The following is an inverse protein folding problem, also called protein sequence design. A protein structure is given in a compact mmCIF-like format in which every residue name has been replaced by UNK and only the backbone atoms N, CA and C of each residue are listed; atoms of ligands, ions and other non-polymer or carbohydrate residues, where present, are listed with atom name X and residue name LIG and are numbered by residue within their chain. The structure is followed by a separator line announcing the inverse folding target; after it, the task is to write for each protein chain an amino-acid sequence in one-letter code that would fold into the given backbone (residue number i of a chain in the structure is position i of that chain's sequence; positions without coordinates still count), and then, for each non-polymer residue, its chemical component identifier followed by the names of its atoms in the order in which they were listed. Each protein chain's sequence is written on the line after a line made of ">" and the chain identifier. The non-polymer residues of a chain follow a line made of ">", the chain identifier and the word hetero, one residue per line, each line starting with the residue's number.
data_IF_260894995053
#
_entry.id   IF_260894995053
#
_cell.length_a   1.000
_cell.length_b   1.000
_cell.length_c   1.000
_cell.angle_alpha   90.00
_cell.angle_beta   90.00
_cell.angle_gamma   90.00
#
_symmetry.space_group_name_H-M   'P 1'
#
loop_
_entity.id
_entity.type
_entity.pdbx_description
1 polymer ?
#
# COMPACT_ATOMS: atom_id res chain seq x y z
N UNK A 1 -12.83 -14.06 18.09
CA UNK A 1 -12.07 -14.96 17.41
C UNK A 1 -12.88 -16.26 16.76
N UNK A 2 -14.13 -16.95 17.82
CA UNK A 2 -15.47 -17.84 17.71
C UNK A 2 -16.17 -17.40 16.13
N UNK A 3 -15.96 -16.61 15.63
CA UNK A 3 -17.03 -15.76 14.63
C UNK A 3 -16.37 -15.77 13.07
N UNK A 4 -14.54 -15.60 13.79
CA UNK A 4 -13.75 -15.80 12.49
C UNK A 4 -13.74 -17.44 11.89
N UNK A 5 -13.78 -18.00 12.98
CA UNK A 5 -13.44 -19.85 12.81
C UNK A 5 -14.60 -20.11 12.31
N UNK A 6 -16.07 -19.54 12.93
CA UNK A 6 -17.30 -20.06 12.06
C UNK A 6 -16.99 -19.74 10.99
N UNK A 7 -16.88 -17.87 9.91
CA UNK A 7 -16.87 -17.32 8.54
C UNK A 7 -15.49 -18.89 7.80
N UNK A 8 -14.53 -18.85 8.17
CA UNK A 8 -13.52 -19.54 7.92
C UNK A 8 -14.34 -20.91 7.70
N UNK A 9 -15.10 -21.60 8.61
CA UNK A 9 -15.75 -22.88 7.96
C UNK A 9 -16.59 -22.78 7.25
N UNK A 10 -17.29 -21.62 6.99
CA UNK A 10 -18.92 -21.29 6.23
C UNK A 10 -17.91 -21.39 4.43
N UNK A 11 -16.64 -20.51 4.86
CA UNK A 11 -16.21 -20.13 2.83
C UNK A 11 -15.51 -20.88 2.96
N UNK A 12 -14.34 -22.02 3.27
CA UNK A 12 -13.88 -23.45 2.79
C UNK A 12 -14.83 -24.23 2.17
N UNK A 13 -16.29 -24.50 2.01
CA UNK A 13 -16.62 -25.24 1.06
C UNK A 13 -16.91 -24.48 -0.30
N UNK A 14 -16.73 -23.38 -0.66
CA UNK A 14 -16.59 -22.74 -1.43
C UNK A 14 -15.36 -22.44 -2.35
N UNK A 15 -14.38 -22.81 -1.43
CA UNK A 15 -12.81 -22.69 -1.80
C UNK A 15 -12.35 -23.92 -2.75
N UNK A 16 -12.80 -25.15 -1.64
CA UNK A 16 -12.77 -26.10 -2.51
C UNK A 16 -13.37 -26.44 -3.85
N UNK A 17 -15.13 -25.47 -4.05
CA UNK A 17 -16.18 -25.85 -4.84
C UNK A 17 -15.13 -25.34 -6.38
N UNK A 18 -14.60 -24.01 -6.12
CA UNK A 18 -13.37 -23.08 -6.99
C UNK A 18 -12.41 -23.60 -7.08
N UNK A 19 -12.00 -25.35 -6.72
CA UNK A 19 -10.85 -25.48 -7.34
C UNK A 19 -9.57 -24.77 -6.05
N UNK A 20 -9.59 -24.35 -5.45
CA UNK A 20 -8.61 -23.52 -4.32
C UNK A 20 -8.63 -23.86 -3.18
N UNK A 21 -7.51 -24.14 -2.07
CA UNK A 21 -6.79 -24.44 -1.10
C UNK A 21 -8.09 -23.89 0.28
N UNK A 22 -8.68 -24.80 1.21
CA UNK A 22 -9.12 -23.82 2.54
C UNK A 22 -8.29 -23.38 3.35
N UNK A 23 -8.88 -22.09 3.92
CA UNK A 23 -8.19 -21.52 4.87
C UNK A 23 -8.45 -22.56 6.12
N UNK A 24 -7.24 -22.13 6.87
CA UNK A 24 -6.96 -22.86 8.40
C UNK A 24 -7.80 -22.09 9.43
N UNK A 25 -8.64 -22.71 10.15
CA UNK A 25 -9.38 -21.85 11.36
C UNK A 25 -8.70 -21.54 12.34
N UNK A 26 -7.31 -22.21 12.79
CA UNK A 26 -5.89 -22.04 13.51
C UNK A 26 -5.52 -20.61 13.61
N UNK A 27 -5.46 -19.96 12.09
CA UNK A 27 -4.61 -18.85 12.14
C UNK A 27 -5.80 -17.73 11.19
N UNK A 28 -6.09 -17.05 11.85
CA UNK A 28 -7.76 -16.15 11.84
C UNK A 28 -6.92 -14.69 11.06
N UNK A 29 -5.37 -14.66 11.37
CA UNK A 29 -4.82 -13.32 11.13
C UNK A 29 -4.36 -13.74 9.18
N UNK A 30 -4.18 -15.04 9.37
CA UNK A 30 -4.22 -15.11 7.79
C UNK A 30 -5.32 -15.38 6.35
N UNK A 31 -6.62 -15.85 7.62
CA UNK A 31 -7.58 -15.63 6.65
C UNK A 31 -8.17 -13.98 5.82
N UNK A 32 -7.59 -12.85 6.50
CA UNK A 32 -7.73 -11.67 6.35
C UNK A 32 -6.97 -11.19 4.89
N UNK A 33 -5.54 -11.88 5.39
CA UNK A 33 -4.83 -11.66 4.35
C UNK A 33 -5.11 -12.56 3.20
N UNK A 34 -5.62 -13.43 3.30
CA UNK A 34 -5.59 -14.37 1.86
C UNK A 34 -6.96 -13.49 1.28
N UNK A 35 -7.95 -12.91 2.25
CA UNK A 35 -9.31 -12.44 1.34
C UNK A 35 -8.58 -11.53 0.66
N UNK A 36 -7.64 -10.53 1.33
CA UNK A 36 -7.06 -9.20 0.40
C UNK A 36 -5.87 -9.09 -0.26
N UNK A 37 -5.40 -10.71 -0.21
CA UNK A 37 -4.37 -10.94 -1.64
C UNK A 37 -5.36 -11.19 -2.31
N UNK A 38 -6.23 -12.02 -2.27
CA UNK A 38 -6.87 -12.57 -3.83
C UNK A 38 -8.42 -11.73 -4.05
N UNK A 39 -8.76 -12.28 -5.40
CA UNK A 39 -9.80 -11.27 -5.18
C UNK A 39 -11.12 -11.28 -4.75
N UNK A 40 -11.18 -10.66 -3.53
CA UNK A 40 -12.04 -10.15 -2.48
C UNK A 40 -13.49 -11.02 -2.43
N UNK A 41 -13.95 -10.32 -3.44
CA UNK A 41 -15.90 -10.56 -4.08
C UNK A 41 -15.70 -11.86 -4.23
N UNK A 42 -15.03 -12.56 -5.00
CA UNK A 42 -15.05 -13.77 -5.44
C UNK A 42 -15.85 -14.62 -4.07
N UNK A 43 -14.84 -14.49 -3.01
CA UNK A 43 -14.04 -15.64 -1.53
C UNK A 43 -15.28 -15.07 -0.85
N UNK A 44 -16.24 -13.94 -1.02
CA UNK A 44 -16.71 -13.37 0.48
C UNK A 44 -18.23 -14.78 0.34
N UNK A 45 -18.58 -14.61 1.52
CA UNK A 45 -20.04 -15.50 2.00
C UNK A 45 -21.13 -14.65 0.96
N UNK A 46 -21.77 -14.29 -0.25
CA UNK A 46 -22.83 -13.74 -0.57
C UNK A 46 -23.96 -13.26 0.38
N UNK A 47 -24.15 -14.55 1.15
CA UNK A 47 -25.18 -14.33 2.22
C UNK A 47 -24.96 -13.33 3.16
N UNK A 48 -23.98 -12.83 3.37
CA UNK A 48 -23.19 -11.77 4.75
C UNK A 48 -23.42 -10.50 3.29
N UNK A 49 -22.99 -10.62 2.69
CA UNK A 49 -23.41 -9.02 1.54
C UNK A 49 -24.90 -9.29 1.22
N UNK A 50 -25.37 -9.83 1.25
CA UNK A 50 -27.11 -9.48 0.90
C UNK A 50 -27.53 -9.36 2.52
N UNK A 51 -27.27 -9.50 3.67
CA UNK A 51 -27.47 -8.95 4.72
C UNK A 51 -26.34 -7.50 5.38
N UNK A 52 -26.17 -6.77 4.47
CA UNK A 52 -25.46 -5.95 4.31
C UNK A 52 -23.97 -6.10 5.07
N UNK A 53 -23.48 -7.02 5.49
CA UNK A 53 -21.92 -7.23 6.09
C UNK A 53 -20.90 -7.41 5.18
N UNK A 54 -19.97 -6.64 5.25
CA UNK A 54 -18.43 -6.79 4.64
C UNK A 54 -17.71 -6.68 5.77
N UNK A 55 -16.25 -6.92 5.67
CA UNK A 55 -14.91 -7.17 6.53
C UNK A 55 -14.33 -6.01 6.83
N UNK A 56 -13.49 -5.68 7.50
CA UNK A 56 -12.75 -4.29 7.81
C UNK A 56 -11.49 -4.88 8.33
N UNK A 57 -10.61 -4.77 8.07
CA UNK A 57 -8.99 -4.73 9.20
C UNK A 57 -9.06 -4.21 10.23
N UNK A 58 -9.23 -4.66 11.17
CA UNK A 58 -8.88 -4.82 12.75
C UNK A 58 -7.83 -4.61 13.26
N UNK A 59 -6.08 -4.24 12.22
CA UNK A 59 -5.31 -4.40 13.55
C UNK A 59 -5.15 -3.14 14.00
N UNK A 60 -5.10 -3.64 15.15
CA UNK A 60 -5.38 -1.83 16.82
C UNK A 60 -6.55 -1.96 16.91
N UNK A 61 -7.55 -2.88 16.72
CA UNK A 61 -8.48 -2.91 17.57
C UNK A 61 -8.35 -3.45 19.07
N UNK A 62 -7.57 -4.37 19.22
CA UNK A 62 -6.97 -4.93 20.11
C UNK A 62 -5.90 -6.16 20.03
N UNK A 63 -5.30 -6.59 21.28
CA UNK A 63 -5.08 -7.76 21.02
C UNK A 63 -5.17 -8.97 20.45
N UNK A 64 -4.16 -9.02 19.19
CA UNK A 64 -4.45 -10.37 18.44
C UNK A 64 -5.81 -10.19 17.29
N UNK A 65 -6.47 -8.89 17.03
CA UNK A 65 -7.44 -8.43 16.51
C UNK A 65 -7.01 -7.70 14.72
N UNK A 66 -7.42 -8.64 14.31
CA UNK A 66 -6.57 -9.10 12.66
C UNK A 66 -8.18 -8.47 11.97
N UNK A 67 -9.15 -8.60 11.69
CA UNK A 67 -10.16 -8.34 11.44
C UNK A 67 -11.60 -8.25 11.88
N UNK A 68 -12.71 -7.50 11.55
CA UNK A 68 -13.69 -7.20 11.93
C UNK A 68 -15.03 -7.42 11.10
N UNK A 69 -16.26 -7.93 11.37
CA UNK A 69 -17.56 -7.75 10.39
C UNK A 69 -18.21 -5.97 10.74
N UNK A 70 -18.56 -5.51 9.47
CA UNK A 70 -19.11 -4.24 9.61
C UNK A 70 -20.03 -4.13 8.79
N UNK A 71 -21.39 -3.69 9.35
CA UNK A 71 -22.46 -3.70 8.32
C UNK A 71 -21.80 -2.07 7.34
N UNK A 72 -22.08 -2.74 5.94
CA UNK A 72 -22.20 -1.74 4.89
C UNK A 72 -23.32 -0.58 5.27
N UNK A 73 -22.57 0.56 5.49
CA UNK A 73 -23.11 1.86 5.00
C UNK A 73 -23.86 2.40 3.65
N UNK A 74 -24.90 2.90 3.63
CA UNK A 74 -25.47 3.23 2.21
C UNK A 74 -25.02 3.68 1.56
N UNK A 75 -24.79 2.99 0.13
CA UNK A 75 -23.42 3.11 -0.94
C UNK A 75 -22.41 2.88 -0.99
N UNK A 76 -21.82 2.24 0.84
CA UNK A 76 -20.68 1.87 0.31
C UNK A 76 -20.32 0.39 0.18
N UNK A 77 -19.21 0.27 -1.03
CA UNK A 77 -18.48 -1.13 -1.91
C UNK A 77 -17.99 -1.55 -0.75
N UNK A 78 -18.61 -2.66 -0.79
CA UNK A 78 -17.70 -3.87 0.11
C UNK A 78 -16.25 -4.45 -0.16
N UNK A 79 -16.28 -4.09 -1.02
CA UNK A 79 -14.58 -4.28 -1.56
C UNK A 79 -14.13 -3.47 -2.61
N UNK A 80 -13.05 -2.41 -2.24
CA UNK A 80 -13.28 -1.48 -3.00
C UNK A 80 -12.01 -2.27 -4.49
N UNK A 81 -12.22 -2.10 -5.31
CA UNK A 81 -11.32 -2.30 -6.63
C UNK A 81 -9.70 -2.10 -6.63
N UNK A 82 -8.68 -2.88 -6.76
CA UNK A 82 -7.41 -2.85 -6.53
C UNK A 82 -7.34 -1.61 -7.29
N UNK A 83 -5.97 -0.67 -6.69
CA UNK A 83 -5.60 0.44 -7.26
C UNK A 83 -5.12 0.39 -8.43
N UNK A 84 -5.06 0.54 -9.70
CA UNK A 84 -4.29 0.10 -11.15
C UNK A 84 -3.84 1.71 -11.69
N UNK A 85 -3.36 1.73 -12.73
CA UNK A 85 -2.89 2.34 -13.21
C UNK A 85 -3.98 3.45 -14.22
N UNK A 86 -4.32 4.33 -14.55
CA UNK A 86 -5.11 5.46 -15.37
C UNK A 86 -4.19 4.90 -16.82
N UNK A 87 -5.35 4.72 -17.63
CA UNK A 87 -5.06 4.93 -19.36
C UNK A 87 -3.72 6.04 -19.57
N UNK A 88 -4.04 7.59 -18.55
CA UNK A 88 -3.07 8.14 -18.88
C UNK A 88 -1.49 7.97 -18.60
N UNK A 89 -1.67 7.53 -17.25
CA UNK A 89 -0.13 7.21 -16.71
C UNK A 89 -0.08 6.13 -17.53
N UNK A 90 -1.10 5.09 -18.08
CA UNK A 90 -0.07 4.28 -19.46
C UNK A 90 0.57 4.73 -19.83
N UNK A 91 -0.06 5.78 -20.81
CA UNK A 91 0.53 6.48 -21.87
C UNK A 91 1.97 7.20 -21.85
N UNK A 92 1.81 8.14 -20.57
CA UNK A 92 2.98 8.88 -20.26
C UNK A 92 3.98 7.90 -19.75
N UNK A 93 4.82 6.94 -19.82
CA UNK A 93 5.24 6.14 -19.15
C UNK A 93 6.83 7.31 -18.73
N UNK A 94 7.47 7.48 -17.88
CA UNK A 94 8.33 8.17 -17.61
C UNK A 94 9.63 6.80 -17.71
N UNK A 95 10.93 7.61 -18.33
CA UNK A 95 12.02 6.50 -18.01
C UNK A 95 13.20 7.03 -17.16
N UNK A 96 13.64 6.12 -16.45
CA UNK A 96 14.89 6.60 -15.25
C UNK A 96 15.88 5.48 -16.17
N UNK A 97 16.88 6.30 -15.46
CA UNK A 97 18.16 5.61 -15.99
C UNK A 97 18.74 4.33 -14.81
N UNK A 98 18.95 3.35 -15.01
CA UNK A 98 19.48 2.08 -13.90
C UNK A 98 20.41 2.35 -14.29
N UNK A 99 21.43 2.64 -15.11
CA UNK A 99 23.35 3.00 -14.97
C UNK A 99 23.99 2.71 -13.48
N UNK A 100 23.61 3.60 -12.88
CA UNK A 100 23.99 3.74 -11.48
C UNK A 100 23.73 3.24 -10.62
N UNK A 101 23.15 2.11 -11.23
CA UNK A 101 23.05 0.66 -9.66
C UNK A 101 23.91 -0.07 -9.96
N UNK A 102 25.05 -0.06 -8.81
CA UNK A 102 25.85 -1.56 -8.71
C UNK A 102 25.30 -2.87 -9.76
N UNK A 103 26.52 -3.32 -10.48
CA UNK A 103 26.03 -4.62 -11.01
C UNK A 103 25.92 -5.77 -9.78
N UNK A 104 26.83 -5.86 -8.68
CA UNK A 104 26.49 -6.57 -7.36
C UNK A 104 24.58 -6.40 -6.69
N UNK A 105 24.23 -5.14 -6.78
CA UNK A 105 23.12 -5.23 -5.90
C UNK A 105 22.31 -5.69 -7.01
N UNK A 106 22.46 -5.68 -8.39
CA UNK A 106 21.29 -6.07 -9.34
C UNK A 106 21.41 -7.73 -9.16
N UNK A 107 22.65 -8.19 -9.01
CA UNK A 107 22.84 -9.62 -9.24
C UNK A 107 22.04 -10.34 -7.83
N UNK A 108 22.10 -9.63 -6.45
CA UNK A 108 21.30 -10.35 -5.71
C UNK A 108 19.91 -10.85 -6.22
N UNK A 109 19.03 -10.50 -6.85
CA UNK A 109 18.16 -11.04 -7.52
C UNK A 109 16.87 -11.17 -6.77
N UNK A 110 16.90 -10.10 -5.58
CA UNK A 110 15.56 -10.49 -4.65
C UNK A 110 14.50 -9.67 -5.21
N UNK A 111 12.96 -10.09 -4.75
CA UNK A 111 12.11 -9.63 -5.58
C UNK A 111 11.07 -9.20 -4.56
N UNK A 112 11.28 -8.99 -3.39
CA UNK A 112 10.77 -8.58 -2.40
C UNK A 112 10.30 -7.08 -2.21
N UNK A 113 9.03 -6.84 -1.17
CA UNK A 113 8.98 -5.10 -1.33
C UNK A 113 10.04 -4.34 -1.04
N UNK A 114 10.64 -4.60 0.07
CA UNK A 114 11.77 -3.79 0.86
C UNK A 114 12.80 -4.10 -0.53
N UNK A 115 13.31 -4.80 -1.09
CA UNK A 115 13.56 -4.47 -2.87
C UNK A 115 13.50 -3.38 -3.27
N UNK A 116 12.19 -3.31 -3.81
CA UNK A 116 11.61 -2.07 -4.42
C UNK A 116 11.76 -0.85 -3.76
N UNK A 117 11.53 -1.11 -2.35
CA UNK A 117 11.96 0.57 -1.96
C UNK A 117 13.16 0.79 -1.80
N UNK A 118 14.04 -0.39 -1.40
CA UNK A 118 15.32 0.21 -1.75
C UNK A 118 16.16 0.58 -3.36
N UNK A 119 15.11 -0.04 -4.29
CA UNK A 119 15.55 0.25 -5.81
C UNK A 119 14.78 1.64 -5.73
N UNK A 120 13.57 2.01 -5.26
CA UNK A 120 12.76 3.13 -5.54
C UNK A 120 13.57 4.49 -4.72
N UNK A 121 14.54 4.49 -3.82
CA UNK A 121 14.73 5.21 -3.18
C UNK A 121 16.80 5.59 -4.02
N UNK A 122 17.18 4.70 -4.36
CA UNK A 122 18.44 4.54 -4.83
C UNK A 122 18.26 5.13 -6.17
N UNK A 123 17.37 5.19 -7.07
CA UNK A 123 16.93 5.46 -8.22
C UNK A 123 16.02 6.82 -8.53
N UNK A 124 15.97 7.42 -7.44
CA UNK A 124 15.06 8.65 -6.90
C UNK A 124 13.41 8.39 -7.14
N UNK A 125 12.78 7.40 -7.64
CA UNK A 125 12.07 7.12 -8.02
C UNK A 125 10.67 7.77 -7.71
N UNK A 126 10.84 7.95 -6.15
CA UNK A 126 9.44 9.36 -5.60
C UNK A 126 9.91 10.79 -5.98
N UNK A 127 11.25 10.66 -5.63
CA UNK A 127 11.57 12.50 -5.50
C UNK A 127 11.09 12.64 -7.51
N UNK A 128 11.35 11.60 -8.49
CA UNK A 128 11.00 11.47 -10.19
C UNK A 128 9.30 11.95 -9.78
N UNK A 129 8.89 11.35 -9.36
CA UNK A 129 7.20 11.42 -9.24
C UNK A 129 7.03 12.78 -9.24
N UNK A 130 7.49 13.30 -7.97
CA UNK A 130 6.45 14.43 -7.65
C UNK A 130 7.50 16.23 -8.57
N UNK A 131 8.58 15.58 -9.16
CA UNK A 131 9.33 16.73 -10.34
C UNK A 131 8.90 16.08 -11.57
N UNK A 132 7.90 15.63 -11.75
CA UNK A 132 7.39 15.27 -13.02
C UNK A 132 5.48 15.54 -13.26
N UNK A 133 5.19 15.27 -12.27
CA UNK A 133 3.55 14.67 -12.34
C UNK A 133 3.29 15.62 -10.83
N UNK A 134 3.53 14.99 -9.84
CA UNK A 134 3.13 15.70 -8.46
C UNK A 134 2.52 17.28 -8.67
N UNK A 135 1.66 17.65 -8.08
CA UNK A 135 1.24 19.59 -8.47
C UNK A 135 1.79 19.56 -6.66
N UNK A 136 2.15 19.23 -5.99
CA UNK A 136 2.79 19.06 -4.63
C UNK A 136 4.12 19.84 -5.12
N UNK A 137 4.07 21.27 -4.34
CA UNK A 137 5.17 22.23 -4.75
C UNK A 137 6.44 21.70 -3.81
N UNK A 138 7.24 20.31 -4.39
CA UNK A 138 8.58 20.16 -3.34
C UNK A 138 9.44 20.87 -3.58
N UNK A 139 10.09 21.50 -2.94
CA UNK A 139 11.59 22.16 -3.16
C UNK A 139 12.60 21.56 -2.42
N UNK A 140 12.67 20.18 -1.52
CA UNK A 140 13.28 19.20 -1.43
C UNK A 140 13.20 17.58 -0.98
N UNK A 141 13.52 16.93 -1.66
CA UNK A 141 13.11 15.66 -0.99
C UNK A 141 14.27 14.92 -0.55
N UNK A 142 14.17 14.36 0.49
CA UNK A 142 15.54 13.09 1.05
C UNK A 142 14.54 11.97 2.02
N UNK A 143 15.09 10.73 1.41
CA UNK A 143 14.97 9.37 1.64
C UNK A 143 15.64 9.07 2.96
N UNK A 144 14.72 8.64 4.19
CA UNK A 144 14.74 8.39 5.44
C UNK A 144 15.65 7.00 6.04
N UNK A 145 14.62 5.90 5.66
CA UNK A 145 14.70 4.77 5.64
C UNK A 145 14.01 4.05 5.53
N UNK A 146 13.72 2.18 5.21
CA UNK A 146 13.28 1.87 4.95
C UNK A 146 12.62 1.10 6.44
N UNK A 147 11.46 -0.05 6.14
CA UNK A 147 10.30 -0.44 7.46
C UNK A 147 10.39 -0.33 8.98
N UNK A 148 9.88 1.56 8.52
CA UNK A 148 9.73 1.77 9.91
C UNK A 148 8.23 1.22 11.09
N UNK A 149 8.63 0.74 11.63
CA UNK A 149 7.54 -0.24 12.70
C UNK A 149 7.07 1.04 13.30
N UNK A 150 6.11 0.84 13.53
CA UNK A 150 5.03 1.65 14.64
C UNK A 150 3.94 0.66 15.08
N UNK A 151 3.09 0.96 16.34
CA UNK A 151 2.63 0.75 17.20
C UNK A 151 1.12 -0.45 16.36
N UNK A 152 0.84 0.82 15.69
CA UNK A 152 -0.67 0.40 14.73
C UNK A 152 -0.17 0.80 13.35
N UNK A 153 1.36 0.45 12.74
CA UNK A 153 0.87 0.18 11.38
C UNK A 153 2.48 -0.08 10.91
N UNK A 154 2.94 -0.47 9.98
CA UNK A 154 4.08 -0.55 9.33
C UNK A 154 4.74 0.07 8.07
N UNK A 155 5.73 1.56 7.90
CA UNK A 155 5.68 1.95 6.19
C UNK A 155 7.02 1.36 5.89
N UNK A 156 6.96 0.82 4.71
CA UNK A 156 7.95 0.25 3.42
C UNK A 156 9.44 1.54 3.81
N UNK A 157 9.53 2.34 3.27
CA UNK A 157 10.05 3.64 2.98
C UNK A 157 9.21 4.55 3.42
N UNK A 158 10.28 5.91 3.96
CA UNK A 158 9.90 7.15 4.46
C UNK A 158 10.63 8.00 3.78
N UNK A 159 10.48 9.18 3.51
CA UNK A 159 10.78 10.38 3.05
C UNK A 159 10.79 11.68 3.97
N UNK A 160 11.88 12.69 4.21
CA UNK A 160 11.29 13.95 4.28
C UNK A 160 11.05 14.59 3.69
N UNK A 161 9.86 16.20 3.12
CA UNK A 161 9.67 16.86 1.87
C UNK A 161 9.77 18.04 2.77
N UNK A 162 10.30 19.13 2.09
CA UNK A 162 10.40 20.76 2.41
C UNK A 162 9.76 20.90 1.40
N UNK A 163 8.33 21.88 1.97
CA UNK A 163 7.77 21.92 0.15
C UNK A 163 8.24 23.44 0.10
N UNK A 164 7.62 24.22 -1.06
CA UNK A 164 8.15 25.59 -1.66
C UNK A 164 7.78 26.71 -0.42
N UNK A 165 6.87 26.35 -0.06
CA UNK A 165 6.56 27.83 1.48
C UNK A 165 7.44 27.19 2.64
N UNK A 166 8.33 25.95 2.48
CA UNK A 166 8.76 26.26 3.43
C UNK A 166 8.17 24.95 5.15
N UNK A 167 6.94 24.39 4.39
CA UNK A 167 6.56 23.50 5.50
C UNK A 167 6.92 22.06 5.24
N UNK A 168 7.69 21.54 6.23
CA UNK A 168 8.32 20.33 6.60
C UNK A 168 7.05 18.98 6.67
N UNK A 169 7.55 18.20 5.61
CA UNK A 169 6.47 17.41 5.72
C UNK A 169 7.17 15.71 5.25
N UNK A 170 6.71 14.68 5.64
CA UNK A 170 7.26 13.66 5.54
C UNK A 170 6.36 12.63 4.26
N UNK A 171 6.57 11.44 4.01
CA UNK A 171 6.10 10.67 3.01
C UNK A 171 5.92 9.60 3.54
N UNK A 172 5.23 8.87 3.60
CA UNK A 172 5.03 7.16 3.97
C UNK A 172 4.04 6.45 2.57
N UNK A 173 5.55 5.83 2.30
CA UNK A 173 5.47 4.59 0.86
C UNK A 173 5.30 3.43 1.57
N UNK A 174 4.25 2.70 1.15
CA UNK A 174 4.16 1.18 0.98
C UNK A 174 4.64 0.82 -0.55
N UNK A 175 5.56 -0.38 -0.29
CA UNK A 175 6.00 -1.20 -1.34
C UNK A 175 5.22 -2.42 -1.57
N UNK A 176 4.30 -2.48 -2.94
CA UNK A 176 4.10 -3.39 -3.60
C UNK A 176 4.48 -4.78 -4.37
N UNK A 177 4.77 -5.86 -4.16
CA UNK A 177 4.89 -6.70 -5.29
C UNK A 177 3.82 -6.67 -6.57
N UNK A 178 4.75 -7.40 -7.49
CA UNK A 178 3.26 -7.40 -8.78
C UNK A 178 1.71 -8.02 -8.33
N UNK A 179 1.96 -9.39 -7.11
CA UNK A 179 0.94 -9.82 -6.99
C UNK A 179 -0.06 -9.57 -6.12
N UNK A 180 0.70 -8.42 -5.43
CA UNK A 180 0.12 -7.87 -4.25
C UNK A 180 -1.02 -6.64 -4.06
N UNK A 181 -1.84 -6.05 -3.61
CA UNK A 181 -2.61 -5.22 -3.87
C UNK A 181 -2.38 -3.84 -2.86
N UNK A 182 -2.84 -2.91 -3.87
CA UNK A 182 -2.44 -1.73 -2.98
C UNK A 182 -3.51 -1.49 -1.83
N UNK A 183 -3.23 -1.40 -0.60
CA UNK A 183 -4.53 -1.47 0.17
C UNK A 183 -4.68 -0.07 0.98
N UNK A 184 -5.33 0.63 0.09
CA UNK A 184 -5.21 2.34 1.21
C UNK A 184 -5.80 2.48 2.37
N UNK A 185 -6.93 1.47 2.88
CA UNK A 185 -6.88 1.33 4.46
C UNK A 185 -5.30 1.86 4.73
N UNK A 186 -4.40 0.54 4.55
CA UNK A 186 -3.28 0.51 5.59
C UNK A 186 -2.20 1.59 5.26
N UNK A 187 -2.72 1.78 4.27
CA UNK A 187 -1.31 3.33 3.81
C UNK A 187 -1.48 4.19 4.76
N UNK A 188 -3.24 4.94 4.73
CA UNK A 188 -3.58 6.10 5.39
C UNK A 188 -3.47 5.68 7.19
N UNK A 189 -3.60 4.27 7.87
CA UNK A 189 -3.50 4.44 9.24
C UNK A 189 -2.00 3.98 9.10
N UNK A 190 -1.10 4.02 8.54
CA UNK A 190 0.77 3.75 8.60
C UNK A 190 0.92 5.67 8.39
N UNK A 191 0.47 6.09 7.73
CA UNK A 191 0.70 7.58 7.56
C UNK A 191 -0.02 8.74 9.31
N UNK A 192 -0.89 7.72 9.34
CA UNK A 192 -1.66 8.54 10.70
C UNK A 192 -0.76 8.11 11.55
N UNK A 193 -0.37 7.00 11.55
CA UNK A 193 0.93 6.13 12.77
C UNK A 193 2.10 7.10 12.84
N UNK A 194 2.80 7.66 12.03
CA UNK A 194 3.84 8.25 11.39
C UNK A 194 3.62 9.57 12.01
N UNK A 195 2.47 10.31 11.35
CA UNK A 195 2.07 11.40 11.83
C UNK A 195 1.76 11.87 13.55
N UNK A 196 0.99 11.23 14.17
CA UNK A 196 1.16 10.74 15.84
C UNK A 196 2.13 10.74 16.60
N UNK A 197 3.46 9.38 16.02
CA UNK A 197 4.46 9.54 16.27
C UNK A 197 5.86 10.46 16.61
N UNK A 198 5.74 11.06 14.89
CA UNK A 198 6.56 12.34 14.88
C UNK A 198 5.99 13.56 15.70
N UNK A 199 4.48 14.03 16.28
CA UNK A 199 4.12 14.98 17.14
C UNK A 199 4.26 15.01 18.37
N UNK A 200 4.11 13.11 19.09
CA UNK A 200 4.70 13.10 20.07
C UNK A 200 6.19 13.50 20.56
N UNK A 201 6.96 13.49 19.91
CA UNK A 201 8.41 14.28 19.70
C UNK A 201 8.65 15.52 19.36
N UNK A 202 7.33 16.59 19.32
CA UNK A 202 7.75 17.57 18.85
C UNK A 202 8.33 17.98 18.04
N UNK A 203 8.32 17.26 16.92
CA UNK A 203 8.77 17.84 15.43
C UNK A 203 7.76 18.37 14.95
N UNK A 204 8.11 19.64 14.22
CA UNK A 204 7.41 20.54 13.44
C UNK A 204 7.03 19.91 12.19
N UNK A 205 6.19 19.31 12.09
CA UNK A 205 6.00 18.53 10.83
C UNK A 205 4.19 18.51 10.30
N UNK A 206 4.44 19.46 9.58
CA UNK A 206 2.78 19.87 8.65
C UNK A 206 1.54 18.43 8.69
N UNK A 207 2.32 18.04 7.94
CA UNK A 207 1.87 16.32 7.77
C UNK A 207 2.53 15.15 7.24
N UNK A 208 1.81 14.33 7.09
CA UNK A 208 2.15 12.98 6.30
C UNK A 208 1.36 12.93 5.22
N UNK A 209 2.41 13.02 3.65
CA UNK A 209 1.78 12.33 2.65
C UNK A 209 1.73 10.92 2.59
N UNK A 210 0.45 10.37 2.22
CA UNK A 210 0.23 8.48 1.91
C UNK A 210 0.64 8.68 0.78
N UNK A 211 1.43 6.99 0.43
CA UNK A 211 1.61 7.22 -1.10
C UNK A 211 1.74 5.72 -1.67
N UNK A 212 1.96 4.92 -2.54
CA UNK A 212 2.64 3.43 -2.95
C UNK A 212 3.34 3.56 -4.01
N UNK A 213 4.45 2.57 -4.09
CA UNK A 213 5.18 1.95 -5.00
C UNK A 213 4.44 0.45 -5.50
N UNK A 214 4.54 0.43 -6.48
CA UNK A 214 3.93 -1.35 -7.02
C UNK A 214 4.35 -1.72 -8.18
N UNK A 215 4.92 -2.66 -8.58
CA UNK A 215 5.62 -3.49 -9.48
C UNK A 215 4.50 -3.85 -10.10
N UNK A 216 4.32 -3.16 -11.42
CA UNK A 216 3.34 -4.05 -12.37
C UNK A 216 3.66 -4.21 -13.91
N UNK A 217 5.25 -4.66 -13.89
CA UNK A 217 5.92 -5.25 -15.16
C UNK A 217 7.54 -5.15 -15.10
N UNK A 218 8.44 -5.98 -15.89
CA UNK A 218 9.79 -6.09 -15.83
C UNK A 218 10.10 -4.59 -15.78
N UNK A 219 10.89 -4.62 -14.73
CA UNK A 219 11.32 -2.94 -14.85
C UNK A 219 10.42 -1.54 -14.26
N UNK A 220 9.34 -1.86 -14.38
CA UNK A 220 7.89 -1.03 -14.67
C UNK A 220 7.71 -0.80 -13.03
N UNK A 221 7.76 0.35 -12.37
CA UNK A 221 6.91 1.08 -10.86
C UNK A 221 5.68 1.90 -11.18
N UNK A 222 4.66 1.58 -10.36
CA UNK A 222 3.21 2.33 -10.27
C UNK A 222 3.34 2.67 -9.32
N UNK A 223 3.60 4.57 -9.55
CA UNK A 223 3.47 4.98 -8.15
C UNK A 223 2.52 5.97 -8.27
N UNK A 224 1.84 6.13 -7.16
CA UNK A 224 0.45 6.56 -6.12
C UNK A 224 0.13 7.56 -5.51
N UNK A 225 0.16 8.88 -5.58
CA UNK A 225 0.39 9.75 -4.25
C UNK A 225 -1.44 10.02 -3.86
N UNK A 226 -1.41 9.69 -2.48
CA UNK A 226 -2.92 9.80 -2.38
C UNK A 226 -3.03 11.53 -1.43
N UNK A 227 -4.50 12.15 -0.92
CA UNK A 227 -4.49 12.95 -0.75
C UNK A 227 -4.51 13.11 0.94
N UNK A 228 -3.49 14.26 1.49
CA UNK A 228 -3.15 14.31 2.87
C UNK A 228 -4.19 14.24 3.68
N UNK A 229 -5.65 13.86 3.74
CA UNK A 229 -6.84 13.53 4.55
C UNK A 229 -5.80 12.32 5.59
N UNK A 230 -5.85 12.47 6.65
CA UNK A 230 -5.84 11.30 7.52
C UNK A 230 -7.05 11.27 8.74
N UNK A 231 -7.70 11.61 7.88
CA UNK A 231 -9.25 11.35 8.91
C UNK A 231 -10.22 10.56 8.77
N UNK A 232 -10.96 9.92 10.00
CA UNK A 232 -11.55 9.18 10.35
C UNK A 232 -12.37 8.36 9.18
N UNK A 233 -12.27 9.25 8.11
CA UNK A 233 -13.34 8.99 6.47
C UNK A 233 -13.10 9.06 5.63
N UNK A 234 -10.97 9.06 5.54
CA UNK A 234 -10.59 9.39 4.54
C UNK A 234 -10.40 8.15 3.69
N UNK A 235 -11.02 8.35 1.95
CA UNK A 235 -11.13 7.28 1.03
C UNK A 235 -9.67 6.79 0.60
N UNK A 236 -8.47 7.72 0.85
CA UNK A 236 -7.21 8.10 -0.05
C UNK A 236 -7.67 8.48 -1.48
N UNK A 237 -8.19 9.24 -1.80
CA UNK A 237 -7.98 9.84 -3.00
C UNK A 237 -6.87 9.74 -3.65
N UNK A 238 -6.77 9.20 -5.13
CA UNK A 238 -5.26 9.95 -5.85
C UNK A 238 -5.58 10.89 -6.09
N UNK A 239 -4.21 12.30 -5.98
CA UNK A 239 -4.31 13.27 -6.43
C UNK A 239 -2.89 12.90 -7.12
N UNK A 240 -1.87 12.08 -7.97
CA UNK A 240 -1.44 12.24 -9.04
C UNK A 240 -0.85 10.68 -8.69
N UNK A 241 -0.73 9.96 -10.10
CA UNK A 241 -0.03 9.02 -10.92
C UNK A 241 1.14 9.07 -11.98
N UNK A 242 2.38 7.90 -11.53
CA UNK A 242 3.25 8.14 -12.25
C UNK A 242 3.14 6.22 -12.89
N UNK A 243 3.59 6.15 -13.62
CA UNK A 243 4.44 4.76 -14.53
C UNK A 243 6.04 5.26 -14.79
N UNK A 244 7.12 4.31 -14.11
CA UNK A 244 8.46 5.04 -13.95
C UNK A 244 8.82 3.57 -14.60
N UNK A 245 9.30 3.32 -15.70
CA UNK A 245 10.45 2.30 -16.66
C UNK A 245 11.86 2.80 -16.25
N UNK A 246 12.32 1.69 -15.22
CA UNK A 246 13.78 1.89 -15.18
C UNK A 246 14.60 1.51 -16.55
N UNK A 247 15.56 2.18 -17.16
CA UNK A 247 16.35 1.34 -18.12
C UNK A 247 17.87 1.65 -17.96
N UNK A 248 18.91 0.70 -17.95
CA UNK A 248 17.99 -1.05 -18.46
C UNK A 248 17.55 -1.23 -17.17
N UNK A 249 17.40 -2.86 -17.66
CA UNK A 249 16.05 -3.52 -16.92
C UNK A 249 17.04 -3.82 -15.43
N UNK A 250 16.34 -3.71 -14.40
CA UNK A 250 16.79 -3.78 -13.00
C UNK A 250 15.77 -5.10 -12.70
N UNK A 251 16.77 -6.12 -12.26
CA UNK A 251 16.27 -7.97 -12.26
C UNK A 251 16.18 -7.66 -10.37
N UNK A 252 14.73 -8.50 -10.22
CA UNK A 252 13.65 -8.09 -9.25
C UNK A 252 12.84 -7.62 -9.51
N UNK A 253 12.48 -6.62 -9.83
CA UNK A 253 11.16 -5.78 -10.57
C UNK A 253 10.56 -6.33 -11.19
N UNK A 254 9.56 -7.36 -11.39
CA UNK A 254 9.13 -8.18 -12.30
C UNK A 254 7.47 -8.78 -12.11
#
# INVERSE_FOLDING_TARGET
>A
MDEVVAAIEATNPLLIDAGKRPLSPRNPANFWKDLTRNNLEGLWPQSLLERGWTGKDAIGDGEGACFRFVLLSDGQVAFRADVAPSEEALANVIVLESLSMPLAMKALGRTDENWLAQVGARLRVVETHFAAVSEFGAAEMTFLQTGIKMGQGEVDAAYSLLDVDGGHWLLAVEAKGKRDKIHVPQIIRSAASLLAQVREREQDVVGVLPMAMKVIGPSRIYVVEFDPDLGAGSTGTIVAESIIELRPEVPGIA
#
